data_IF_403742110536
#
_entry.id   IF_403742110536
#
_cell.length_a   1.000
_cell.length_b   1.000
_cell.length_c   1.000
_cell.angle_alpha   90.00
_cell.angle_beta   90.00
_cell.angle_gamma   90.00
#
_symmetry.space_group_name_H-M   'P 1'
#
loop_
_entity.id
_entity.type
_entity.pdbx_description
1 polymer ?
#
# COMPACT_ATOMS: atom_id res chain seq x y z
N UNK A 1 60.02 24.17 19.91
CA UNK A 1 58.69 24.66 19.78
C UNK A 1 58.00 24.75 18.16
N UNK A 2 56.83 24.53 17.65
CA UNK A 2 56.01 24.81 16.72
C UNK A 2 55.19 23.52 16.60
N UNK A 3 53.83 23.44 17.64
CA UNK A 3 52.69 23.73 17.37
C UNK A 3 52.09 23.58 16.29
N UNK A 4 50.83 22.11 16.81
CA UNK A 4 49.88 22.11 15.93
C UNK A 4 49.14 22.62 15.05
N UNK A 5 48.56 22.23 14.04
CA UNK A 5 47.36 22.71 13.28
C UNK A 5 46.52 21.09 12.91
N UNK A 6 45.42 21.22 13.68
CA UNK A 6 44.21 20.66 13.57
C UNK A 6 43.64 20.85 12.24
N UNK A 7 43.02 20.16 11.31
CA UNK A 7 42.33 20.31 10.03
C UNK A 7 40.78 19.84 10.37
N UNK A 8 39.85 20.84 10.85
CA UNK A 8 38.67 20.76 11.37
C UNK A 8 37.51 20.36 10.08
N UNK A 9 37.24 19.41 9.81
CA UNK A 9 35.98 19.00 8.67
C UNK A 9 34.87 19.34 8.74
N UNK A 10 34.26 20.14 7.80
CA UNK A 10 32.79 21.02 7.87
C UNK A 10 32.10 19.76 7.21
N UNK A 11 31.55 19.09 8.13
CA UNK A 11 30.28 18.46 7.88
C UNK A 11 28.91 19.36 7.73
N UNK A 12 28.44 19.61 6.35
CA UNK A 12 27.11 20.32 6.57
C UNK A 12 25.95 19.50 6.10
N UNK A 13 25.05 19.12 7.52
CA UNK A 13 24.02 18.57 7.43
C UNK A 13 22.99 19.44 6.99
N UNK A 14 22.66 19.09 5.55
CA UNK A 14 21.40 19.36 4.65
C UNK A 14 20.28 18.50 5.41
N UNK A 15 19.39 19.03 6.44
CA UNK A 15 18.14 18.72 6.97
C UNK A 15 17.05 18.69 5.83
N UNK A 16 16.73 17.40 5.18
CA UNK A 16 16.05 17.55 4.19
C UNK A 16 14.63 16.83 5.09
N UNK A 17 13.49 18.11 4.44
CA UNK A 17 12.17 18.12 5.39
C UNK A 17 11.48 16.85 4.21
N UNK A 18 11.13 15.70 4.66
CA UNK A 18 10.47 15.28 4.10
C UNK A 18 9.07 15.36 4.19
N UNK A 19 8.65 15.75 3.46
CA UNK A 19 6.72 16.15 3.62
C UNK A 19 6.21 14.66 2.71
N UNK A 20 5.87 13.94 3.62
CA UNK A 20 4.55 12.60 3.64
C UNK A 20 4.00 13.61 3.19
N UNK A 21 3.91 12.94 1.43
CA UNK A 21 2.56 13.72 0.57
C UNK A 21 1.24 12.22 1.37
N UNK A 22 0.75 12.74 1.63
CA UNK A 22 -0.49 11.71 2.17
C UNK A 22 -1.23 11.50 0.30
N UNK A 23 -0.93 10.89 -0.23
CA UNK A 23 -1.69 10.13 -1.69
C UNK A 23 -2.58 9.71 -1.19
N UNK A 24 -4.02 10.10 -2.02
CA UNK A 24 -5.29 9.86 -1.81
C UNK A 24 -5.03 8.40 -1.86
N UNK A 25 -5.71 7.35 -0.93
CA UNK A 25 -5.38 5.83 -1.20
C UNK A 25 -5.98 5.42 -2.34
N UNK A 26 -5.71 5.50 -3.67
CA UNK A 26 -6.99 5.00 -4.58
C UNK A 26 -7.08 3.13 -4.37
N UNK A 27 -7.72 3.13 -4.15
CA UNK A 27 -7.91 1.39 -3.74
C UNK A 27 -8.50 1.15 -4.99
N UNK A 28 -7.75 0.24 -6.20
CA UNK A 28 -7.66 0.14 -7.64
C UNK A 28 -7.78 -1.53 -7.17
N UNK A 29 -8.78 -2.37 -8.00
CA UNK A 29 -9.11 -3.15 -7.98
C UNK A 29 -7.91 -4.07 -9.24
N UNK A 30 -7.74 -5.51 -8.92
CA UNK A 30 -6.74 -5.87 -9.78
C UNK A 30 -6.81 -5.62 -11.05
N UNK A 31 -5.59 -5.52 -11.66
CA UNK A 31 -6.18 -6.10 -13.57
C UNK A 31 -6.94 -7.04 -13.79
N UNK A 32 -7.95 -6.90 -14.96
CA UNK A 32 -8.59 -7.91 -15.32
C UNK A 32 -8.00 -8.94 -15.60
N UNK A 33 -7.13 -9.23 -15.73
CA UNK A 33 -6.06 -10.78 -16.21
C UNK A 33 -5.98 -11.26 -14.83
N UNK A 34 -6.43 -10.98 -13.56
CA UNK A 34 -5.55 -11.43 -12.43
C UNK A 34 -6.78 -12.59 -12.00
N UNK A 35 -6.08 -14.02 -11.56
CA UNK A 35 -6.88 -15.22 -11.54
C UNK A 35 -7.20 -15.64 -10.16
N UNK A 36 -6.61 -15.25 -9.06
CA UNK A 36 -6.00 -15.33 -7.68
C UNK A 36 -7.85 -15.12 -7.19
N UNK A 37 -8.13 -15.93 -6.06
CA UNK A 37 -9.41 -15.97 -5.34
C UNK A 37 -8.89 -14.92 -4.63
N UNK A 38 -8.28 -14.28 -4.04
CA UNK A 38 -7.80 -13.29 -3.40
C UNK A 38 -7.13 -12.28 -3.80
N UNK A 39 -7.27 -10.59 -3.27
CA UNK A 39 -5.96 -9.60 -3.56
C UNK A 39 -5.86 -9.19 -2.65
N UNK A 40 -4.63 -8.38 -2.09
CA UNK A 40 -4.45 -7.68 -1.03
C UNK A 40 -3.75 -5.79 -2.02
N UNK A 41 -4.13 -5.42 -1.68
CA UNK A 41 -3.83 -4.06 -1.91
C UNK A 41 -2.60 -3.62 -1.06
N UNK A 42 -1.88 -2.33 -1.73
CA UNK A 42 -0.74 -1.89 -1.35
C UNK A 42 -1.12 -1.14 0.09
N UNK A 43 -1.93 -0.79 0.73
CA UNK A 43 -2.65 -0.15 2.07
C UNK A 43 -2.97 -1.15 3.08
N UNK A 44 -3.07 -2.75 2.45
CA UNK A 44 -2.91 -4.03 3.42
C UNK A 44 -4.31 -4.18 3.23
N UNK A 45 -5.62 -3.36 2.55
CA UNK A 45 -6.76 -4.19 2.52
C UNK A 45 -6.78 -4.90 1.71
N UNK A 46 -7.35 -6.52 1.90
CA UNK A 46 -7.33 -7.92 1.30
C UNK A 46 -8.93 -8.15 0.64
N UNK A 47 -9.04 -8.55 -0.21
CA UNK A 47 -10.28 -8.78 -0.80
C UNK A 47 -10.67 -10.42 -1.03
N UNK A 48 -11.90 -10.56 -1.51
CA UNK A 48 -12.34 -11.75 -1.86
C UNK A 48 -13.20 -11.54 -3.44
N UNK A 49 -12.45 -12.22 -4.18
CA UNK A 49 -13.06 -12.38 -5.78
C UNK A 49 -14.50 -12.68 -5.77
N UNK A 50 -15.51 -12.34 -6.20
CA UNK A 50 -16.80 -12.79 -7.00
C UNK A 50 -17.30 -12.34 -8.26
N UNK A 51 -17.86 -12.94 -8.95
CA UNK A 51 -18.07 -13.30 -10.50
C UNK A 51 -19.23 -13.79 -10.90
N UNK A 52 -20.30 -13.15 -11.19
CA UNK A 52 -21.43 -13.94 -12.11
C UNK A 52 -21.15 -14.41 -13.34
N UNK A 53 -21.65 -15.48 -14.31
CA UNK A 53 -21.04 -15.49 -15.43
C UNK A 53 -22.26 -14.34 -16.57
N UNK A 54 -21.56 -13.70 -17.37
CA UNK A 54 -21.95 -12.21 -17.88
C UNK A 54 -21.51 -11.16 -16.82
N UNK A 55 -20.82 -10.85 -15.53
CA UNK A 55 -20.47 -9.87 -15.16
C UNK A 55 -19.17 -9.87 -15.03
N UNK A 56 -18.79 -8.11 -14.48
CA UNK A 56 -17.51 -8.54 -13.98
C UNK A 56 -17.27 -8.52 -12.89
N UNK A 57 -15.84 -9.19 -12.55
CA UNK A 57 -15.52 -9.33 -11.27
C UNK A 57 -15.42 -8.19 -10.38
N UNK A 58 -16.05 -8.25 -9.21
CA UNK A 58 -16.19 -7.55 -7.96
C UNK A 58 -14.98 -8.02 -7.09
N UNK A 59 -14.79 -7.31 -6.18
CA UNK A 59 -13.77 -7.46 -5.12
C UNK A 59 -14.17 -7.51 -4.14
N UNK A 60 -14.87 -8.11 -2.73
CA UNK A 60 -15.60 -7.61 -1.23
C UNK A 60 -14.64 -7.68 -0.55
N UNK A 61 -14.24 -7.00 0.44
CA UNK A 61 -13.23 -6.50 1.89
C UNK A 61 -13.58 -7.81 3.03
N UNK A 62 -12.52 -8.63 3.29
CA UNK A 62 -12.71 -9.54 4.16
C UNK A 62 -11.56 -8.92 5.71
N UNK A 63 -13.09 -8.70 6.22
CA UNK A 63 -12.47 -8.17 7.57
C UNK A 63 -11.47 -8.98 8.64
N UNK A 64 -11.63 -9.93 8.41
CA UNK A 64 -10.89 -10.69 9.23
C UNK A 64 -9.89 -11.96 8.06
N UNK A 65 -8.65 -11.86 7.61
CA UNK A 65 -8.59 -12.14 5.93
C UNK A 65 -6.96 -13.43 7.21
N UNK A 66 -7.36 -13.60 8.64
CA UNK A 66 -5.84 -14.40 9.06
C UNK A 66 -6.01 -15.89 8.41
N UNK A 67 -6.78 -16.39 8.01
CA UNK A 67 -6.80 -17.65 6.83
C UNK A 67 -6.43 -17.63 5.85
N UNK A 68 -5.75 -16.30 5.32
CA UNK A 68 -5.03 -16.03 4.15
C UNK A 68 -3.66 -15.15 4.28
N UNK A 69 -3.19 -15.09 5.84
CA UNK A 69 -1.94 -14.88 6.35
C UNK A 69 -2.12 -13.07 6.21
N UNK A 70 -2.62 -12.53 6.11
CA UNK A 70 -3.00 -10.79 5.93
C UNK A 70 -3.60 -10.61 7.65
N UNK A 71 -2.97 -9.06 7.90
CA UNK A 71 -3.69 -8.53 8.91
C UNK A 71 -5.49 -8.12 8.97
N UNK A 72 -6.21 -8.05 9.87
CA UNK A 72 -7.64 -7.19 9.53
C UNK A 72 -7.72 -6.14 9.23
N UNK A 73 -9.01 -5.61 8.00
CA UNK A 73 -9.11 -5.05 7.74
C UNK A 73 -8.93 -3.65 8.77
N UNK A 74 -8.45 -2.59 8.46
CA UNK A 74 -8.91 -0.98 8.83
C UNK A 74 -9.85 0.19 8.03
N UNK A 75 -10.18 1.19 9.18
CA UNK A 75 -11.35 2.10 8.85
C UNK A 75 -11.25 2.28 7.29
N UNK A 76 -9.82 2.81 6.97
CA UNK A 76 -9.99 3.17 5.30
C UNK A 76 -10.22 2.65 4.34
N UNK A 77 -10.00 1.18 4.40
CA UNK A 77 -10.64 -0.38 3.90
C UNK A 77 -11.99 0.25 3.17
N UNK A 78 -12.40 0.34 1.19
CA UNK A 78 -13.57 0.10 1.27
C UNK A 78 -14.27 -1.08 1.03
N UNK A 79 -15.63 -1.55 1.19
CA UNK A 79 -16.33 -2.30 1.41
C UNK A 79 -16.14 -3.23 -0.15
N UNK A 80 -16.10 -2.89 -1.22
CA UNK A 80 -16.09 -3.39 -2.32
C UNK A 80 -15.33 -2.64 -3.16
N UNK A 81 -14.29 -3.02 -4.04
CA UNK A 81 -13.92 -2.56 -5.30
C UNK A 81 -14.30 -3.14 -7.13
N UNK A 82 -14.33 -2.33 -7.62
CA UNK A 82 -15.36 -3.09 -8.49
C UNK A 82 -13.86 -3.16 -10.10
N UNK A 83 -13.78 -3.51 -10.49
CA UNK A 83 -12.94 -4.15 -11.62
C UNK A 83 -13.40 -3.02 -12.85
N UNK A 84 -13.17 -1.68 -12.67
CA UNK A 84 -13.74 -0.78 -13.77
C UNK A 84 -12.33 -1.10 -15.16
N UNK A 85 -12.88 -1.88 -16.19
CA UNK A 85 -12.17 -1.56 -17.41
C UNK A 85 -11.25 -0.54 -17.55
#
# INVERSE_FOLDING_TARGET
MLRTAAIAALLSLTAGSALAQAAARVHVAPPASFQGQWFTTADGCSYSRAQAPGYAPTWHLIINPHHIGQPAAHRGCPAMLTSRG
#
